data_IF_325916513047
#
_entry.id   IF_325916513047
#
_cell.length_a   1.000
_cell.length_b   1.000
_cell.length_c   1.000
_cell.angle_alpha   90.00
_cell.angle_beta   90.00
_cell.angle_gamma   90.00
#
_symmetry.space_group_name_H-M   'P 1'
#
loop_
_entity.id
_entity.type
_entity.pdbx_description
1 polymer ?
#
# COMPACT_ATOMS: atom_id res chain seq x y z
N UNK A 1 -12.31 -17.80 24.88
CA UNK A 1 -11.12 -18.86 23.84
C UNK A 1 -10.02 -18.76 24.87
N UNK A 2 -9.39 -20.04 24.77
CA UNK A 2 -7.93 -19.99 25.08
C UNK A 2 -7.07 -19.46 24.42
N UNK A 3 -5.89 -18.81 25.02
CA UNK A 3 -5.03 -18.50 23.85
C UNK A 3 -4.31 -18.92 22.39
N UNK A 4 -4.30 -20.52 23.15
CA UNK A 4 -4.20 -21.51 21.77
C UNK A 4 -5.27 -21.27 20.79
N UNK A 5 -6.70 -21.43 21.11
CA UNK A 5 -7.70 -21.37 20.07
C UNK A 5 -7.46 -19.73 19.49
N UNK A 6 -7.41 -18.71 20.42
CA UNK A 6 -7.10 -17.00 19.32
C UNK A 6 -6.31 -17.29 18.73
N UNK A 7 -5.00 -18.07 18.79
CA UNK A 7 -3.82 -18.15 18.26
C UNK A 7 -3.70 -19.09 16.37
N UNK A 8 -4.42 -20.28 16.82
CA UNK A 8 -5.08 -21.12 15.86
C UNK A 8 -5.97 -19.93 14.55
N UNK A 9 -6.94 -19.63 15.41
CA UNK A 9 -7.98 -18.99 14.55
C UNK A 9 -6.91 -17.79 13.71
N UNK A 10 -6.76 -16.83 14.73
CA UNK A 10 -5.58 -15.68 14.03
C UNK A 10 -4.56 -15.62 12.98
N UNK A 11 -4.02 -17.22 12.99
CA UNK A 11 -2.93 -18.36 12.11
C UNK A 11 -4.23 -17.96 10.92
N UNK A 12 -5.08 -18.73 10.88
CA UNK A 12 -6.05 -19.31 9.78
C UNK A 12 -6.44 -18.10 9.09
N UNK A 13 -7.02 -16.71 9.68
CA UNK A 13 -7.67 -16.19 8.91
C UNK A 13 -6.23 -15.28 8.54
N UNK A 14 -5.25 -14.67 9.29
CA UNK A 14 -3.85 -14.41 8.11
C UNK A 14 -3.20 -14.77 7.26
N UNK A 15 -3.76 -16.40 7.28
CA UNK A 15 -3.29 -17.08 6.13
C UNK A 15 -4.33 -16.92 4.82
N UNK A 16 -5.61 -16.64 5.21
CA UNK A 16 -7.01 -15.93 4.28
C UNK A 16 -6.86 -15.35 3.70
N UNK A 17 -6.31 -14.27 4.58
CA UNK A 17 -6.07 -12.78 4.20
C UNK A 17 -4.73 -12.65 3.13
N UNK A 18 -3.47 -13.32 3.25
CA UNK A 18 -2.66 -13.28 1.93
C UNK A 18 -2.91 -14.39 1.51
N UNK A 19 -3.73 -15.57 1.43
CA UNK A 19 -3.69 -16.16 0.07
C UNK A 19 -4.89 -15.39 -0.83
N UNK A 20 -6.11 -14.96 0.12
CA UNK A 20 -6.98 -14.17 -0.97
C UNK A 20 -6.34 -12.67 -1.53
N UNK A 21 -5.41 -11.98 -0.77
CA UNK A 21 -4.74 -10.70 -1.66
C UNK A 21 -3.67 -10.75 -2.32
N UNK A 22 -3.16 -12.18 -2.10
CA UNK A 22 -2.46 -12.51 -3.94
C UNK A 22 -3.28 -13.00 -4.40
N UNK A 23 -3.75 -14.09 -4.47
CA UNK A 23 -5.49 -14.71 -5.68
C UNK A 23 -5.42 -13.37 -6.34
N UNK A 24 -6.07 -12.14 -5.43
CA UNK A 24 -7.07 -11.42 -6.01
C UNK A 24 -6.11 -10.50 -6.75
N UNK A 25 -4.47 -9.95 -6.32
CA UNK A 25 -3.93 -9.67 -6.99
C UNK A 25 -3.07 -10.30 -8.78
N UNK A 26 -3.33 -11.38 -8.31
CA UNK A 26 -2.74 -12.26 -9.40
C UNK A 26 -4.15 -12.34 -10.67
N UNK A 27 -5.26 -12.18 -10.23
CA UNK A 27 -6.13 -12.29 -10.98
C UNK A 27 -6.29 -11.24 -11.89
N UNK A 28 -6.45 -9.81 -11.09
CA UNK A 28 -6.71 -8.39 -11.29
C UNK A 28 -5.18 -8.30 -12.52
N UNK A 29 -3.86 -9.11 -11.96
CA UNK A 29 -2.85 -8.53 -12.38
C UNK A 29 -2.96 -9.03 -14.21
N UNK A 30 -3.19 -10.71 -14.30
CA UNK A 30 -3.54 -11.45 -15.60
C UNK A 30 -4.91 -10.54 -16.73
N UNK A 31 -5.67 -9.82 -15.93
CA UNK A 31 -6.52 -9.32 -16.49
C UNK A 31 -5.88 -7.59 -16.87
N UNK A 32 -5.00 -6.99 -16.10
CA UNK A 32 -4.74 -5.58 -16.73
C UNK A 32 -3.11 -5.65 -17.44
N UNK A 33 -2.92 -7.00 -17.19
CA UNK A 33 -1.46 -7.66 -18.46
C UNK A 33 -2.40 -7.71 -19.73
N UNK A 34 -3.17 -8.27 -19.79
CA UNK A 34 -4.23 -8.31 -21.39
C UNK A 34 -4.68 -6.83 -21.72
N UNK A 35 -5.08 -6.01 -21.34
CA UNK A 35 -5.82 -4.64 -21.05
C UNK A 35 -4.48 -3.70 -21.46
N UNK A 36 -3.65 -3.51 -20.81
CA UNK A 36 -2.50 -2.90 -20.74
C UNK A 36 -1.21 -2.86 -21.41
N UNK A 37 -0.94 -2.40 -22.51
CA UNK A 37 0.73 -2.59 -23.03
C UNK A 37 1.76 -2.36 -21.85
N UNK A 38 3.26 -3.06 -22.44
CA UNK A 38 4.10 -3.40 -21.63
C UNK A 38 4.99 -2.04 -21.16
N UNK A 39 4.69 -1.00 -22.08
CA UNK A 39 5.01 0.25 -21.39
C UNK A 39 4.26 0.78 -20.15
N UNK A 40 3.09 0.58 -20.09
CA UNK A 40 2.15 1.25 -18.87
C UNK A 40 3.08 0.26 -17.69
N UNK A 41 3.60 -1.04 -17.85
CA UNK A 41 4.04 -1.82 -17.10
C UNK A 41 5.17 -1.12 -16.38
N UNK A 42 5.93 -1.28 -17.60
CA UNK A 42 6.84 -0.05 -17.45
C UNK A 42 7.22 1.03 -16.64
N UNK A 43 6.43 2.15 -17.10
CA UNK A 43 6.29 2.80 -16.08
C UNK A 43 5.85 2.89 -14.48
N UNK A 44 4.51 1.83 -14.38
CA UNK A 44 4.70 1.58 -12.65
C UNK A 44 6.01 1.05 -12.16
N UNK A 45 6.96 0.28 -13.01
CA UNK A 45 7.96 -0.87 -12.22
C UNK A 45 8.89 0.41 -12.08
N UNK A 46 8.83 1.77 -12.82
CA UNK A 46 10.39 2.72 -12.48
C UNK A 46 9.94 2.98 -11.23
N UNK A 47 8.64 3.86 -10.76
CA UNK A 47 7.66 4.19 -10.27
C UNK A 47 8.34 3.82 -8.93
N UNK A 48 7.94 2.22 -8.65
CA UNK A 48 7.79 1.85 -7.62
C UNK A 48 8.87 1.17 -6.88
N UNK A 49 10.58 1.86 -7.73
CA UNK A 49 11.24 1.54 -6.36
C UNK A 49 11.57 2.73 -5.44
N UNK A 50 11.37 4.17 -6.15
CA UNK A 50 11.07 5.74 -5.32
C UNK A 50 10.05 5.09 -3.75
N UNK A 51 9.46 4.41 -4.16
CA UNK A 51 8.04 4.30 -3.42
C UNK A 51 8.30 3.31 -2.58
N UNK A 52 9.05 2.16 -2.97
CA UNK A 52 9.60 1.16 -2.15
C UNK A 52 10.40 1.53 -0.56
N UNK A 53 11.48 2.58 -1.51
CA UNK A 53 12.40 3.05 -1.03
C UNK A 53 12.14 4.01 0.59
N UNK A 54 11.27 5.30 -0.35
CA UNK A 54 10.11 6.05 0.73
C UNK A 54 9.64 5.07 1.96
N UNK A 55 8.36 4.08 1.44
CA UNK A 55 8.03 3.01 2.58
C UNK A 55 8.81 2.22 3.82
N UNK A 56 10.00 1.92 3.23
CA UNK A 56 11.43 1.70 3.71
C UNK A 56 11.40 3.04 5.24
N UNK A 57 11.38 4.50 4.71
CA UNK A 57 11.82 5.12 5.58
C UNK A 57 10.43 5.60 6.90
N UNK A 58 9.71 5.62 6.26
CA UNK A 58 7.96 5.39 6.81
C UNK A 58 7.61 4.50 8.03
N UNK A 59 7.98 3.10 7.17
CA UNK A 59 7.82 2.10 8.59
C UNK A 59 8.67 2.27 9.81
N UNK A 60 10.46 2.64 9.41
CA UNK A 60 11.22 2.14 9.88
C UNK A 60 11.56 1.24 11.51
N UNK A 61 10.97 0.00 11.06
CA UNK A 61 10.97 -0.55 12.17
C UNK A 61 9.66 -0.53 13.45
N UNK A 62 9.28 0.63 13.47
CA UNK A 62 8.16 1.27 14.53
C UNK A 62 7.13 0.26 14.93
N UNK A 63 6.92 -0.11 13.72
CA UNK A 63 5.46 -0.74 13.96
C UNK A 63 5.68 -2.22 14.59
N UNK A 64 6.77 -2.92 13.90
CA UNK A 64 7.27 -3.96 14.63
C UNK A 64 7.80 -3.98 16.26
N UNK A 65 8.47 -2.67 16.99
CA UNK A 65 8.30 -2.00 17.71
C UNK A 65 7.09 -2.15 18.74
N UNK A 66 6.34 -1.29 17.89
CA UNK A 66 4.81 -1.62 18.75
C UNK A 66 3.93 -2.76 19.00
N UNK A 67 4.71 -3.78 18.25
CA UNK A 67 3.82 -4.96 18.62
C UNK A 67 4.49 -5.84 19.30
N UNK A 68 5.95 -5.58 19.78
CA UNK A 68 6.61 -6.47 20.42
C UNK A 68 6.79 -5.69 21.99
N UNK A 69 6.02 -4.77 22.16
CA UNK A 69 6.03 -3.79 23.81
C UNK A 69 5.64 -4.17 24.41
N UNK A 70 5.03 -4.55 25.58
CA UNK A 70 4.58 -4.69 26.14
C UNK A 70 3.10 -4.15 26.86
N UNK A 71 3.88 -2.96 27.16
CA UNK A 71 3.18 -1.96 28.00
C UNK A 71 2.90 -1.01 26.93
N UNK A 72 1.73 -1.00 25.66
CA UNK A 72 2.05 0.42 24.68
C UNK A 72 0.86 1.29 25.66
N UNK A 73 1.03 2.59 25.39
CA UNK A 73 0.51 3.08 25.81
C UNK A 73 -0.65 4.34 24.20
N UNK A 74 -1.74 4.67 24.71
CA UNK A 74 -1.84 5.68 23.53
C UNK A 74 -1.39 6.32 23.04
N UNK A 75 -0.18 7.58 23.82
CA UNK A 75 0.77 8.28 23.49
C UNK A 75 1.74 7.56 22.70
N UNK A 76 2.03 6.12 22.58
CA UNK A 76 3.14 5.47 21.72
C UNK A 76 2.66 5.70 20.15
N UNK A 77 1.27 5.08 19.93
CA UNK A 77 0.53 5.14 19.41
C UNK A 77 0.81 6.33 18.44
N UNK A 78 -0.06 7.44 18.95
CA UNK A 78 0.07 9.08 18.88
C UNK A 78 1.38 9.21 18.09
N UNK A 79 2.53 8.85 18.99
CA UNK A 79 3.38 9.96 19.00
C UNK A 79 4.16 8.94 17.40
N UNK A 80 4.30 7.42 17.08
CA UNK A 80 4.71 6.63 15.92
C UNK A 80 3.51 7.39 14.97
N UNK A 81 2.31 7.33 14.93
CA UNK A 81 1.77 8.31 13.39
C UNK A 81 1.37 9.10 13.25
N UNK A 82 2.39 10.34 13.89
CA UNK A 82 2.45 11.90 13.74
C UNK A 82 4.04 11.63 12.93
N UNK A 83 4.71 10.99 13.82
CA UNK A 83 6.08 10.50 12.80
C UNK A 83 5.62 9.97 11.23
N UNK A 84 5.18 8.82 11.28
CA UNK A 84 5.07 8.14 10.42
C UNK A 84 3.87 9.28 9.26
N UNK A 85 3.09 10.22 9.25
CA UNK A 85 2.54 10.43 8.97
C UNK A 85 3.38 12.14 8.28
N UNK A 86 4.50 12.31 8.72
CA UNK A 86 5.66 13.45 8.46
C UNK A 86 6.35 13.20 8.29
N UNK A 87 6.91 12.32 8.17
CA UNK A 87 7.98 11.27 7.45
C UNK A 87 7.44 11.33 5.75
N UNK A 88 5.92 10.31 5.70
CA UNK A 88 5.27 10.22 4.48
C UNK A 88 4.52 11.24 3.76
N UNK A 89 4.35 12.93 4.70
CA UNK A 89 4.31 14.00 3.87
C UNK A 89 5.60 14.65 3.36
N UNK A 90 6.69 14.47 3.82
CA UNK A 90 8.20 14.67 3.54
C UNK A 90 8.89 14.19 1.65
N UNK A 91 8.57 12.57 2.45
CA UNK A 91 8.81 11.96 1.01
C UNK A 91 8.21 12.31 0.11
N UNK A 92 6.54 11.99 0.33
CA UNK A 92 6.08 12.66 -0.72
C UNK A 92 6.20 13.81 -1.70
N UNK A 93 6.37 15.29 -0.64
CA UNK A 93 6.69 16.54 -1.19
C UNK A 93 8.21 16.34 -2.01
N UNK A 94 8.82 15.54 -1.59
CA UNK A 94 10.59 15.05 -2.03
C UNK A 94 10.29 14.28 -3.63
N UNK A 95 9.59 13.70 -3.51
CA UNK A 95 9.36 12.50 -4.80
C UNK A 95 8.08 13.99 -5.55
N UNK A 96 7.25 14.61 -5.61
CA UNK A 96 6.40 15.56 -6.21
C UNK A 96 7.14 17.42 -6.73
N UNK A 97 8.20 17.71 -5.99
CA UNK A 97 9.54 18.36 -6.43
C UNK A 97 10.49 17.01 -7.05
N UNK A 98 10.90 16.44 -7.31
CA UNK A 98 11.87 15.52 -7.73
C UNK A 98 11.48 14.98 -8.77
N UNK A 99 9.90 15.03 -9.30
CA UNK A 99 9.20 13.96 -9.69
C UNK A 99 9.91 14.27 -11.73
N UNK A 100 9.75 15.23 -11.90
CA UNK A 100 10.37 16.34 -13.34
C UNK A 100 11.86 15.90 -13.39
N UNK A 101 12.52 15.87 -12.86
CA UNK A 101 14.42 15.51 -12.21
C UNK A 101 14.40 13.74 -13.30
N UNK A 102 13.19 13.14 -12.41
CA UNK A 102 13.38 11.44 -12.95
C UNK A 102 12.57 11.28 -13.86
N UNK A 103 11.79 12.24 -14.43
CA UNK A 103 11.07 12.02 -15.89
C UNK A 103 11.86 12.06 -16.60
N UNK A 104 13.04 13.04 -16.81
CA UNK A 104 14.07 13.99 -17.50
C UNK A 104 15.12 12.59 -17.46
N UNK A 105 15.62 11.73 -15.98
CA UNK A 105 16.40 10.72 -16.48
C UNK A 105 15.90 9.48 -16.90
N UNK A 106 14.92 9.06 -17.14
CA UNK A 106 13.93 8.35 -17.87
C UNK A 106 13.70 8.20 -19.18
N UNK A 107 14.05 9.56 -19.48
CA UNK A 107 13.48 9.92 -21.06
C UNK A 107 12.02 9.70 -20.97
N UNK A 108 11.14 9.42 -19.91
CA UNK A 108 9.55 9.70 -19.99
C UNK A 108 8.93 10.51 -19.72
N UNK A 109 8.37 11.45 -19.89
CA UNK A 109 7.18 12.71 -19.59
C UNK A 109 6.08 12.62 -19.06
N UNK A 110 5.38 11.36 -18.86
CA UNK A 110 4.39 10.68 -18.35
C UNK A 110 4.37 10.73 -16.89
N UNK A 111 6.02 10.04 -16.78
CA UNK A 111 6.56 10.25 -15.33
C UNK A 111 6.18 11.15 -14.17
N UNK A 112 6.03 12.25 -14.82
CA UNK A 112 5.69 13.71 -14.04
C UNK A 112 4.64 13.28 -13.31
N UNK A 113 3.07 13.40 -13.85
CA UNK A 113 2.13 13.30 -13.42
C UNK A 113 2.16 12.17 -12.64
N UNK A 114 2.52 10.82 -13.08
CA UNK A 114 2.37 9.56 -12.34
C UNK A 114 3.31 10.08 -10.90
N UNK A 115 4.05 10.19 -10.50
CA UNK A 115 4.59 10.22 -9.73
C UNK A 115 3.98 10.87 -8.66
N UNK A 116 3.84 12.33 -9.31
CA UNK A 116 2.83 13.62 -8.61
C UNK A 116 1.91 13.11 -7.82
N UNK A 117 1.01 12.04 -8.52
CA UNK A 117 -0.55 11.52 -7.95
C UNK A 117 -0.53 10.45 -6.91
N UNK A 118 0.99 9.47 -8.08
CA UNK A 118 0.69 8.51 -6.61
C UNK A 118 2.20 8.18 -5.78
N UNK A 119 2.56 9.79 -5.18
CA UNK A 119 3.20 10.12 -4.27
C UNK A 119 1.89 10.13 -3.02
N UNK A 120 0.96 10.66 -3.34
CA UNK A 120 -0.24 10.52 -2.29
C UNK A 120 -0.54 8.97 -1.72
N UNK A 121 -0.07 8.00 -2.27
CA UNK A 121 -0.04 6.79 -1.38
C UNK A 121 0.88 7.08 -0.21
N UNK A 122 2.01 7.34 -0.52
CA UNK A 122 2.90 7.45 1.15
C UNK A 122 2.04 8.18 1.69
N UNK A 123 1.35 9.30 1.61
CA UNK A 123 0.40 9.54 2.65
C UNK A 123 -0.83 8.96 3.30
N UNK A 124 -1.42 8.13 2.39
CA UNK A 124 -2.56 6.84 2.69
C UNK A 124 -2.06 6.01 3.43
N UNK A 125 -0.83 5.55 3.07
CA UNK A 125 -0.32 4.41 3.99
C UNK A 125 0.51 4.59 5.22
N UNK A 126 0.70 6.28 5.22
CA UNK A 126 1.11 6.12 7.02
C UNK A 126 0.10 6.17 7.81
N UNK A 127 -1.04 6.83 7.17
CA UNK A 127 -2.25 6.71 7.96
C UNK A 127 -2.79 5.60 8.14
N UNK A 128 -2.66 4.47 7.54
CA UNK A 128 -3.36 3.47 7.72
C UNK A 128 -2.10 2.30 8.70
N UNK A 129 -1.18 2.55 8.70
CA UNK A 129 0.00 1.92 9.67
C UNK A 129 -0.41 1.62 10.60
N UNK A 130 0.02 2.61 11.71
CA UNK A 130 -0.83 2.69 12.65
C UNK A 130 -2.05 1.31 12.77
N UNK A 131 -2.36 1.87 12.21
CA UNK A 131 -4.15 0.99 12.39
C UNK A 131 -3.69 -0.42 12.44
N UNK A 132 -3.60 -1.14 11.05
CA UNK A 132 -3.12 -2.28 10.91
C UNK A 132 -2.19 -2.51 12.14
N UNK A 133 -1.17 -1.62 12.44
CA UNK A 133 -0.14 -2.65 13.77
C UNK A 133 -1.03 -2.82 15.07
N UNK A 134 -2.28 -1.91 15.37
CA UNK A 134 -2.92 -1.83 16.43
C UNK A 134 -4.05 -3.20 16.49
N UNK A 135 -4.59 -3.63 15.20
CA UNK A 135 -4.92 -4.35 14.49
C UNK A 135 -4.43 -6.39 15.25
N UNK A 136 -2.86 -6.13 14.36
CA UNK A 136 -2.24 -7.31 14.54
C UNK A 136 -1.82 -7.23 15.77
N UNK A 137 -1.25 -6.04 17.20
CA UNK A 137 -1.05 -6.40 18.17
C UNK A 137 -2.24 -7.26 19.07
N UNK A 138 -3.74 -6.55 18.64
CA UNK A 138 -4.68 -7.12 19.18
C UNK A 138 -5.24 -8.64 18.53
N UNK A 139 -4.67 -9.32 17.99
CA UNK A 139 -4.51 -10.38 16.87
C UNK A 139 -5.82 -10.41 16.66
N UNK A 140 -6.28 -9.47 15.92
CA UNK A 140 -7.47 -9.27 15.40
C UNK A 140 -7.01 -9.17 13.94
N UNK A 141 -6.76 -10.49 13.41
CA UNK A 141 -6.80 -10.51 11.85
C UNK A 141 -7.96 -10.83 11.00
N UNK A 142 -8.90 -11.31 11.87
CA UNK A 142 -9.88 -11.17 11.04
C UNK A 142 -10.76 -10.23 10.63
N UNK A 143 -10.75 -9.22 11.35
CA UNK A 143 -11.17 -7.58 10.93
C UNK A 143 -10.09 -7.18 9.54
N UNK A 144 -9.04 -7.44 10.02
CA UNK A 144 -7.72 -6.89 8.83
C UNK A 144 -7.92 -7.64 7.92
N UNK A 145 -8.60 -9.21 7.53
CA UNK A 145 -8.58 -10.09 6.35
C UNK A 145 -10.49 -9.27 5.38
N UNK A 146 -11.10 -8.63 6.24
CA UNK A 146 -12.17 -8.31 6.09
C UNK A 146 -12.15 -6.90 4.82
N UNK A 147 -11.06 -6.02 5.43
CA UNK A 147 -10.83 -4.73 5.57
C UNK A 147 -10.06 -4.93 3.97
N UNK A 148 -8.94 -5.64 4.15
CA UNK A 148 -8.24 -6.23 2.80
C UNK A 148 -8.47 -6.75 1.54
N UNK A 149 -10.00 -7.60 1.93
CA UNK A 149 -10.52 -8.34 0.84
C UNK A 149 -11.27 -7.10 0.80
N UNK A 150 -12.11 -6.56 0.77
CA UNK A 150 -12.94 -5.21 0.34
C UNK A 150 -12.19 -4.63 -0.46
N UNK A 151 -11.02 -4.23 -0.31
CA UNK A 151 -10.13 -2.90 -0.82
C UNK A 151 -9.57 -3.63 -1.66
N UNK A 152 -9.09 -4.91 -1.81
CA UNK A 152 -8.39 -5.21 -2.91
C UNK A 152 -9.67 -5.73 -3.89
N UNK A 153 -10.50 -5.87 -3.70
CA UNK A 153 -11.80 -6.24 -4.92
C UNK A 153 -12.29 -4.97 -5.22
N UNK A 154 -12.25 -4.08 -4.27
CA UNK A 154 -12.86 -2.44 -4.75
C UNK A 154 -11.88 -1.99 -5.78
N UNK A 155 -10.56 -1.93 -4.83
CA UNK A 155 -9.41 -1.49 -5.91
C UNK A 155 -9.04 -2.24 -7.04
N UNK A 156 -9.42 -3.46 -7.29
CA UNK A 156 -9.40 -4.10 -8.67
C UNK A 156 -10.44 -4.05 -9.64
N UNK A 157 -11.75 -4.04 -9.12
CA UNK A 157 -13.08 -3.62 -9.72
C UNK A 157 -12.25 -2.20 -10.49
N UNK A 158 -12.15 -0.99 -9.71
CA UNK A 158 -11.96 0.40 -10.28
C UNK A 158 -10.94 0.34 -11.01
N UNK A 159 -9.49 -0.05 -10.80
CA UNK A 159 -8.57 -0.47 -12.03
C UNK A 159 -8.83 -0.86 -13.32
N UNK A 160 -9.52 -2.13 -12.96
CA UNK A 160 -10.08 -3.06 -14.81
C UNK A 160 -11.00 -2.24 -15.08
N UNK A 161 -12.11 -1.56 -14.27
CA UNK A 161 -12.85 -0.68 -14.77
C UNK A 161 -12.31 0.54 -15.81
N UNK A 162 -11.37 1.08 -14.96
CA UNK A 162 -9.90 2.45 -15.93
C UNK A 162 -9.96 1.74 -16.92
N UNK A 163 -9.45 0.55 -17.12
CA UNK A 163 -8.59 0.28 -18.14
C UNK A 163 -9.28 -0.12 -19.00
N UNK A 164 -10.31 -0.73 -18.76
CA UNK A 164 -11.35 -1.23 -20.22
C UNK A 164 -11.78 0.25 -20.80
N UNK A 165 -12.15 1.81 -20.09
CA UNK A 165 -12.31 2.58 -20.81
C UNK A 165 -10.88 3.33 -21.55
N UNK A 166 -9.94 2.61 -21.08
CA UNK A 166 -8.37 3.23 -21.57
C UNK A 166 -7.91 4.16 -21.04
N UNK A 167 -8.12 4.34 -20.05
CA UNK A 167 -6.97 4.91 -19.32
C UNK A 167 -5.79 5.03 -18.68
N UNK A 168 -5.25 3.57 -19.35
CA UNK A 168 -3.97 3.05 -18.88
C UNK A 168 -3.42 2.74 -18.05
N UNK A 169 -1.94 3.11 -17.91
CA UNK A 169 -1.21 3.45 -16.69
C UNK A 169 -2.14 3.91 -15.52
N UNK A 170 -2.97 4.79 -15.66
CA UNK A 170 -4.07 5.32 -14.86
C UNK A 170 -4.53 4.74 -14.14
N UNK A 171 -5.20 3.49 -14.64
CA UNK A 171 -5.60 2.09 -14.08
C UNK A 171 -4.80 1.54 -13.17
N UNK A 172 -3.38 1.58 -13.14
CA UNK A 172 -2.64 1.18 -12.40
C UNK A 172 -2.63 1.75 -10.68
N UNK A 173 -2.49 3.20 -11.41
CA UNK A 173 -2.51 4.30 -9.89
C UNK A 173 -3.80 4.11 -9.71
N UNK A 174 -4.79 4.08 -9.63
CA UNK A 174 -6.37 4.19 -9.37
C UNK A 174 -6.11 2.72 -8.14
N UNK A 175 -5.54 2.08 -8.69
CA UNK A 175 -5.49 0.28 -7.95
C UNK A 175 -4.70 0.79 -6.60
N UNK A 176 -3.59 1.44 -6.82
CA UNK A 176 -2.71 1.93 -5.84
C UNK A 176 -3.22 2.54 -4.15
N UNK A 177 -4.06 3.53 -4.92
CA UNK A 177 -4.94 4.84 -4.17
C UNK A 177 -6.24 4.62 -3.98
N UNK A 178 -6.65 3.52 -4.14
CA UNK A 178 -7.67 2.94 -3.69
C UNK A 178 -7.44 1.41 -2.86
N UNK A 179 -6.75 0.60 -2.84
CA UNK A 179 -6.42 -0.39 -1.94
C UNK A 179 -5.48 -0.27 -0.67
#
# INVERSE_FOLDING_TARGET
MSLKQKTVSGLIWSFVDTMAGQGITFVVGIILARLLSPREFGLIGMITVFIAVSESFINSGFSSALIRKKDCTDTDFSTVFFFNLTVGILFFLLLFFSAPAISSFFNEPELTAILQVLGIVLIIDSLTLIQRTILTKRIDFKLQAKISMIASIGSGVVSITMAFYGLGVWALVAQRIVK
#
